data_IF_902459546435
#
_entry.id   IF_902459546435
#
_cell.length_a   1.000
_cell.length_b   1.000
_cell.length_c   1.000
_cell.angle_alpha   90.00
_cell.angle_beta   90.00
_cell.angle_gamma   90.00
#
_symmetry.space_group_name_H-M   'P 1'
#
loop_
_entity.id
_entity.type
_entity.pdbx_description
1 polymer ?
#
# COMPACT_ATOMS: atom_id res chain seq x y z
N UNK A 1 -4.99 31.47 -11.02
CA UNK A 1 -5.09 30.36 -10.11
C UNK A 1 -6.26 29.22 -10.42
N UNK A 2 -5.83 28.22 -11.10
CA UNK A 2 -6.83 27.49 -11.10
C UNK A 2 -7.47 26.86 -10.17
N UNK A 3 -8.73 26.89 -9.55
CA UNK A 3 -8.92 25.66 -9.12
C UNK A 3 -8.96 24.31 -8.93
N UNK A 4 -8.45 23.99 -8.49
CA UNK A 4 -9.07 22.42 -8.97
C UNK A 4 -10.43 22.31 -8.56
N UNK A 5 -11.08 21.22 -9.08
CA UNK A 5 -12.15 20.56 -8.70
C UNK A 5 -12.28 20.41 -7.78
N UNK A 6 -13.31 20.67 -6.51
CA UNK A 6 -12.91 20.16 -5.45
C UNK A 6 -13.49 18.77 -5.19
N UNK A 7 -12.46 17.93 -4.63
CA UNK A 7 -12.38 16.50 -4.35
C UNK A 7 -13.52 15.93 -3.59
N UNK A 8 -14.47 16.45 -3.99
CA UNK A 8 -15.53 15.23 -3.11
C UNK A 8 -15.42 13.77 -2.05
N UNK A 9 -14.31 14.03 -1.05
CA UNK A 9 -13.78 12.95 -0.74
C UNK A 9 -14.72 12.01 -0.06
N UNK A 10 -16.26 12.63 0.46
CA UNK A 10 -16.99 11.53 0.70
C UNK A 10 -17.52 10.68 -0.27
N UNK A 11 -17.70 11.06 -1.73
CA UNK A 11 -18.37 10.53 -2.47
C UNK A 11 -17.09 9.51 -2.96
N UNK A 12 -15.76 9.94 -3.23
CA UNK A 12 -15.05 8.85 -3.42
C UNK A 12 -14.73 7.93 -2.33
N UNK A 13 -14.69 8.32 -1.13
CA UNK A 13 -14.74 7.09 -0.03
C UNK A 13 -15.69 5.80 -0.17
N UNK A 14 -16.94 6.20 -0.65
CA UNK A 14 -18.20 5.55 -0.61
C UNK A 14 -18.27 4.90 -2.37
N UNK A 15 -17.33 5.30 -3.01
CA UNK A 15 -16.82 4.35 -4.47
C UNK A 15 -16.14 3.58 -4.59
N UNK A 16 -15.17 3.88 -3.30
CA UNK A 16 -14.22 2.97 -3.21
C UNK A 16 -14.54 1.77 -1.83
N UNK A 17 -15.79 2.15 -0.99
CA UNK A 17 -16.23 1.25 -0.50
C UNK A 17 -17.06 -0.04 -0.89
N UNK A 18 -18.15 0.67 -2.02
CA UNK A 18 -18.48 -0.34 -2.69
C UNK A 18 -18.02 -0.98 -3.58
N UNK A 19 -16.87 -0.53 -4.61
CA UNK A 19 -16.31 -1.48 -4.84
C UNK A 19 -15.08 -2.55 -4.43
N UNK A 20 -14.66 -2.00 -2.87
CA UNK A 20 -14.27 -3.10 -2.39
C UNK A 20 -15.46 -4.41 -1.94
N UNK A 21 -16.63 -3.89 -1.31
CA UNK A 21 -17.25 -4.28 -1.13
C UNK A 21 -18.37 -5.75 -1.80
N UNK A 22 -17.87 -4.73 -3.11
CA UNK A 22 -18.31 -6.12 -4.45
C UNK A 22 -17.49 -7.11 -5.43
N UNK A 23 -15.96 -6.76 -4.97
CA UNK A 23 -15.14 -7.84 -5.21
C UNK A 23 -13.78 -7.29 -3.77
N UNK A 24 -13.51 -8.06 -2.84
CA UNK A 24 -12.52 -8.18 -1.91
C UNK A 24 -11.49 -8.99 -3.03
N UNK A 25 -10.00 -8.26 -2.59
CA UNK A 25 -9.25 -8.79 -3.48
C UNK A 25 -8.47 -9.78 -3.21
N UNK A 26 -8.32 -11.01 -4.26
CA UNK A 26 -7.77 -12.47 -3.66
C UNK A 26 -6.63 -12.36 -3.71
N UNK A 27 -6.06 -13.33 -3.12
CA UNK A 27 -4.24 -13.57 -3.06
C UNK A 27 -3.44 -13.20 -4.24
N UNK A 28 -4.06 -13.92 -5.12
CA UNK A 28 -3.60 -13.79 -6.59
C UNK A 28 -4.06 -12.40 -7.02
N UNK A 29 -5.20 -11.32 -6.51
CA UNK A 29 -5.28 -10.16 -7.35
C UNK A 29 -4.27 -9.25 -6.34
N UNK A 30 -3.64 -9.18 -5.33
CA UNK A 30 -2.93 -8.39 -4.36
C UNK A 30 -1.28 -8.84 -5.08
N UNK A 31 -1.12 -9.90 -5.48
CA UNK A 31 0.05 -10.21 -5.79
C UNK A 31 0.16 -9.44 -7.56
N UNK A 32 -1.07 -9.63 -7.96
CA UNK A 32 -0.58 -9.12 -9.53
C UNK A 32 -0.59 -6.88 -9.29
N UNK A 33 -1.28 -6.90 -8.45
CA UNK A 33 -1.49 -5.21 -8.27
C UNK A 33 0.28 -4.91 -7.71
N UNK A 34 1.00 -5.93 -6.60
CA UNK A 34 2.09 -5.12 -5.99
C UNK A 34 2.99 -5.66 -7.42
N UNK A 35 2.69 -6.69 -8.01
CA UNK A 35 3.39 -6.42 -9.31
C UNK A 35 3.65 -5.36 -10.35
N UNK A 36 2.28 -5.36 -10.96
CA UNK A 36 2.28 -3.79 -11.37
C UNK A 36 2.76 -2.39 -10.63
N UNK A 37 2.20 -2.12 -9.64
CA UNK A 37 3.09 -1.04 -9.10
C UNK A 37 4.06 -0.95 -8.71
N UNK A 38 4.81 -1.85 -8.34
CA UNK A 38 6.06 -2.71 -8.98
C UNK A 38 7.39 -1.92 -10.48
N UNK A 39 6.52 -2.34 -11.34
CA UNK A 39 7.00 -1.98 -13.00
C UNK A 39 6.66 -0.49 -13.23
N UNK A 40 5.47 -0.21 -12.33
CA UNK A 40 5.03 1.61 -12.85
C UNK A 40 5.93 2.18 -12.22
N UNK A 41 6.55 1.74 -10.90
CA UNK A 41 7.34 2.69 -10.01
C UNK A 41 8.76 2.39 -10.87
N UNK A 42 9.47 0.91 -10.97
CA UNK A 42 10.78 0.76 -12.06
C UNK A 42 10.88 1.53 -13.10
N UNK A 43 9.86 1.96 -14.22
CA UNK A 43 9.73 2.53 -15.37
C UNK A 43 9.44 4.15 -14.77
N UNK A 44 8.77 4.57 -14.22
CA UNK A 44 9.07 6.17 -13.86
C UNK A 44 9.97 6.75 -12.54
N UNK A 45 10.58 6.16 -12.38
CA UNK A 45 11.80 6.29 -10.96
C UNK A 45 12.36 7.42 -11.31
N UNK A 46 13.14 7.59 -12.56
CA UNK A 46 14.05 8.22 -12.92
C UNK A 46 13.06 9.91 -13.10
N UNK A 47 11.69 10.17 -13.44
CA UNK A 47 10.75 11.06 -13.41
C UNK A 47 10.24 11.40 -11.93
N UNK A 48 10.39 10.48 -11.06
CA UNK A 48 10.16 10.09 -9.91
C UNK A 48 11.14 11.47 -8.84
N UNK A 49 12.44 11.12 -9.19
CA UNK A 49 13.54 11.52 -8.70
C UNK A 49 13.70 12.93 -9.34
N UNK A 50 13.10 13.20 -10.37
CA UNK A 50 13.69 14.45 -10.94
C UNK A 50 12.71 15.48 -10.18
N UNK A 51 11.26 14.96 -10.28
CA UNK A 51 9.86 15.57 -9.12
C UNK A 51 10.23 15.79 -7.92
N UNK A 52 11.34 15.13 -7.39
CA UNK A 52 12.10 14.86 -6.15
C UNK A 52 13.06 15.89 -5.96
N UNK A 53 13.61 16.23 -7.32
CA UNK A 53 14.44 17.11 -7.03
C UNK A 53 14.43 18.58 -7.41
N UNK A 54 13.10 18.64 -8.37
CA UNK A 54 12.86 20.15 -8.29
C UNK A 54 12.18 20.49 -6.78
N UNK A 55 11.04 19.43 -5.78
CA UNK A 55 10.54 19.88 -4.50
C UNK A 55 11.62 20.37 -3.50
N UNK A 56 12.64 19.72 -3.45
CA UNK A 56 13.53 20.08 -2.37
C UNK A 56 14.68 20.79 -2.98
N UNK A 57 14.71 21.37 -4.08
CA UNK A 57 15.24 21.80 -4.97
C UNK A 57 17.35 21.46 -4.69
N UNK A 58 17.83 21.14 -3.97
CA UNK A 58 19.51 20.29 -3.82
C UNK A 58 19.36 18.90 -3.23
N UNK A 59 18.33 18.06 -3.10
CA UNK A 59 18.61 16.42 -2.72
C UNK A 59 19.66 16.04 -3.96
N UNK A 60 20.72 14.95 -3.05
CA UNK A 60 20.90 14.26 -3.66
C UNK A 60 20.10 13.10 -4.39
N UNK A 61 20.40 12.93 -6.24
CA UNK A 61 20.06 11.72 -6.47
C UNK A 61 20.14 10.79 -6.47
N UNK A 62 21.11 10.11 -5.70
CA UNK A 62 21.94 8.96 -5.08
C UNK A 62 21.22 8.73 -3.92
N UNK A 63 20.85 9.75 -3.11
CA UNK A 63 19.95 9.50 -1.82
C UNK A 63 19.03 9.35 -2.33
N UNK A 64 18.12 10.07 -2.70
CA UNK A 64 16.82 9.76 -3.21
C UNK A 64 16.17 8.48 -3.73
N UNK A 65 17.33 7.97 -4.53
CA UNK A 65 17.58 6.88 -5.50
C UNK A 65 17.41 5.73 -4.81
N UNK A 66 17.82 5.84 -3.53
CA UNK A 66 18.17 4.97 -2.28
C UNK A 66 16.89 4.31 -1.66
N UNK A 67 16.85 6.15 -0.80
CA UNK A 67 15.86 5.99 0.60
C UNK A 67 14.25 5.91 -0.17
N UNK A 68 13.79 6.59 -1.42
CA UNK A 68 12.42 6.58 -1.71
C UNK A 68 11.93 5.68 -2.53
N UNK A 69 13.22 5.12 -3.59
CA UNK A 69 12.61 4.10 -4.91
C UNK A 69 13.22 2.65 -4.12
N UNK A 70 14.08 2.56 -3.95
CA UNK A 70 14.69 1.16 -3.71
C UNK A 70 14.09 0.16 -2.40
N UNK A 71 14.12 1.25 -1.29
CA UNK A 71 13.60 0.69 -0.27
C UNK A 71 12.30 0.38 -0.40
N UNK A 72 11.15 1.05 -1.77
CA UNK A 72 10.45 0.75 -1.90
C UNK A 72 9.79 -0.78 -2.87
N UNK A 73 10.71 -1.12 -3.71
CA UNK A 73 11.06 -1.53 -4.21
C UNK A 73 11.37 -3.35 -3.80
N UNK A 74 12.13 -2.95 -2.53
CA UNK A 74 12.72 -4.06 -1.90
C UNK A 74 11.32 -4.51 -0.86
N UNK A 75 10.43 -3.56 -0.42
CA UNK A 75 9.38 -3.76 0.27
C UNK A 75 8.26 -4.84 -0.72
N UNK A 76 8.21 -4.32 -1.75
CA UNK A 76 7.16 -4.78 -2.82
C UNK A 76 7.59 -6.37 -2.92
N UNK A 77 8.87 -6.58 -2.87
CA UNK A 77 9.48 -7.99 -3.09
C UNK A 77 9.53 -8.64 -2.43
N UNK A 78 9.04 -8.48 -0.53
CA UNK A 78 9.31 -8.80 0.75
C UNK A 78 8.00 -9.54 1.02
N UNK A 79 7.29 -7.99 0.83
CA UNK A 79 5.82 -8.55 0.54
C UNK A 79 5.06 -10.00 -0.19
N UNK A 80 5.61 -9.48 -1.63
CA UNK A 80 5.11 -10.51 -2.81
C UNK A 80 5.48 -11.69 -2.14
N UNK A 81 6.90 -12.52 -1.59
CA UNK A 81 7.31 -13.48 -1.15
C UNK A 81 6.99 -14.16 -0.07
N UNK A 82 5.78 -13.21 0.83
CA UNK A 82 5.58 -13.54 2.10
C UNK A 82 4.38 -14.04 2.51
N UNK A 83 3.44 -12.78 1.06
CA UNK A 83 1.66 -12.71 1.24
C UNK A 83 1.45 -14.19 1.37
N UNK A 84 1.61 -15.05 0.40
CA UNK A 84 0.70 -16.42 0.09
C UNK A 84 1.02 -17.46 1.87
N UNK A 85 2.06 -16.76 2.54
CA UNK A 85 2.28 -17.56 4.03
C UNK A 85 1.36 -16.71 4.97
N UNK A 86 1.64 -15.27 4.83
CA UNK A 86 0.67 -14.27 5.89
C UNK A 86 -0.54 -14.29 5.50
N UNK A 87 -1.64 -14.92 4.38
CA UNK A 87 -2.85 -14.90 4.73
C UNK A 87 -3.67 -15.95 4.60
N UNK A 88 -2.59 -17.07 4.78
CA UNK A 88 -3.25 -18.45 5.41
C UNK A 88 -3.90 -18.35 6.45
N UNK A 89 -5.05 -19.22 6.88
CA UNK A 89 -5.88 -19.57 8.16
C UNK A 89 -4.35 -20.26 8.99
N UNK A 90 -4.50 -19.93 10.50
CA UNK A 90 -3.62 -20.67 11.32
C UNK A 90 -4.49 -21.35 12.30
N UNK A 91 -4.11 -22.20 12.59
CA UNK A 91 -5.06 -23.55 13.75
C UNK A 91 -4.30 -23.30 14.92
N UNK A 92 -5.03 -23.27 15.37
CA UNK A 92 -4.16 -22.98 17.36
C UNK A 92 -5.09 -24.57 18.01
N UNK A 93 -4.44 -24.70 18.69
CA UNK A 93 -4.71 -25.91 20.10
C UNK A 93 -5.74 -24.67 20.58
N UNK A 94 -7.24 -25.82 20.95
CA UNK A 94 -7.99 -25.30 21.36
C UNK A 94 -7.65 -25.76 23.47
N UNK A 95 -8.06 -25.27 24.24
CA UNK A 95 -8.39 -25.32 25.28
C UNK A 95 -8.96 -26.81 25.31
N UNK A 96 -8.31 -28.22 26.66
CA UNK A 96 -8.53 -29.06 26.36
C UNK A 96 -10.08 -29.38 26.83
N UNK A 97 -10.10 -28.66 27.97
CA UNK A 97 -11.76 -28.08 28.20
C UNK A 97 -13.01 -28.09 27.15
N UNK A 98 -12.32 -27.79 25.72
CA UNK A 98 -13.45 -27.05 24.66
C UNK A 98 -13.35 -28.40 23.38
N UNK A 99 -12.74 -29.67 23.64
CA UNK A 99 -12.67 -31.02 23.10
C UNK A 99 -14.02 -31.31 22.76
N UNK A 100 -14.32 -31.27 21.68
CA UNK A 100 -13.48 -31.96 20.00
C UNK A 100 -13.26 -30.05 18.96
N UNK A 101 -13.77 -28.93 19.48
CA UNK A 101 -13.75 -27.92 19.05
C UNK A 101 -11.94 -27.78 18.18
N UNK A 102 -12.14 -27.03 17.09
CA UNK A 102 -11.22 -26.71 16.26
C UNK A 102 -11.17 -25.03 16.57
N UNK A 103 -9.89 -24.73 16.86
CA UNK A 103 -9.54 -23.20 17.07
C UNK A 103 -8.86 -22.67 15.09
N UNK A 104 -9.28 -21.32 14.94
CA UNK A 104 -8.18 -21.05 13.72
C UNK A 104 -8.06 -19.65 13.64
N UNK A 105 -7.07 -18.99 13.14
CA UNK A 105 -7.22 -17.60 13.16
C UNK A 105 -7.40 -17.06 11.80
N UNK A 106 -7.99 -16.48 11.31
CA UNK A 106 -8.23 -16.15 10.38
C UNK A 106 -7.88 -14.46 9.65
N UNK A 107 -7.13 -14.21 8.51
CA UNK A 107 -6.80 -12.81 8.56
C UNK A 107 -7.07 -12.34 7.57
N UNK A 108 -8.33 -10.71 7.83
CA UNK A 108 -9.16 -10.44 7.06
C UNK A 108 -8.57 -8.92 6.89
N UNK A 109 -8.71 -8.44 5.93
CA UNK A 109 -8.87 -7.06 5.18
C UNK A 109 -10.11 -6.12 6.10
N UNK A 110 -9.78 -4.81 6.25
CA UNK A 110 -9.92 -3.89 7.00
C UNK A 110 -11.67 -2.97 5.91
N UNK A 111 -11.03 -3.10 4.70
CA UNK A 111 -12.17 -2.60 3.65
C UNK A 111 -11.21 -1.73 3.15
N UNK A 112 -11.74 -0.50 2.75
CA UNK A 112 -11.01 0.93 2.68
C UNK A 112 -9.97 1.31 4.16
N UNK A 113 -9.10 1.65 3.33
CA UNK A 113 -7.76 2.76 3.89
C UNK A 113 -7.05 3.99 3.98
N UNK A 114 -7.14 5.23 4.70
CA UNK A 114 -6.75 6.32 4.50
C UNK A 114 -5.30 5.84 4.42
N UNK A 115 -4.42 6.40 3.72
CA UNK A 115 -3.24 6.84 4.07
C UNK A 115 -2.56 8.41 4.06
N UNK A 116 -2.01 8.99 5.35
CA UNK A 116 -1.43 11.01 5.07
C UNK A 116 -0.04 10.63 5.23
N UNK A 117 0.80 11.06 4.17
CA UNK A 117 2.10 10.99 4.02
C UNK A 117 2.63 12.33 4.59
N UNK A 118 3.93 12.17 5.13
CA UNK A 118 4.58 13.39 5.13
C UNK A 118 5.49 13.86 4.08
N UNK A 119 6.05 15.03 4.36
CA UNK A 119 6.80 15.63 2.99
C UNK A 119 8.70 15.33 2.89
N UNK A 120 8.95 14.72 3.99
CA UNK A 120 10.34 14.48 4.24
C UNK A 120 10.64 13.31 3.20
N UNK A 121 10.16 12.61 2.95
CA UNK A 121 10.36 11.19 2.21
C UNK A 121 9.12 10.55 1.22
N UNK A 122 8.80 11.80 0.54
CA UNK A 122 7.25 11.92 -0.02
C UNK A 122 7.02 10.56 -0.72
N UNK A 123 8.06 9.72 -1.70
CA UNK A 123 7.72 8.39 -1.96
C UNK A 123 7.63 6.82 -0.81
N UNK A 124 8.48 7.48 -0.24
CA UNK A 124 9.28 6.12 0.36
C UNK A 124 7.39 6.05 2.35
N UNK A 125 7.56 7.48 2.42
CA UNK A 125 6.39 7.71 3.37
C UNK A 125 5.23 7.45 3.11
N UNK A 126 4.92 7.02 1.95
CA UNK A 126 3.84 6.82 1.10
C UNK A 126 3.08 5.48 0.51
N UNK A 127 4.75 4.87 -0.46
CA UNK A 127 4.27 3.88 -0.61
C UNK A 127 4.53 2.50 -0.16
N UNK A 128 5.45 2.54 0.88
CA UNK A 128 5.19 1.47 2.09
C UNK A 128 4.10 1.18 2.89
N UNK A 129 3.34 2.01 3.04
CA UNK A 129 2.21 1.62 4.05
C UNK A 129 1.06 1.20 2.57
N UNK A 130 1.25 1.85 1.97
CA UNK A 130 0.63 1.69 0.47
C UNK A 130 0.46 -0.03 -0.04
N UNK A 131 1.82 -0.39 -0.20
CA UNK A 131 2.10 -2.08 -0.54
C UNK A 131 1.61 -2.52 0.96
N UNK A 132 1.87 -2.42 2.27
CA UNK A 132 1.40 -3.50 3.44
C UNK A 132 0.09 -3.21 3.26
N UNK A 133 -0.94 -1.94 2.73
CA UNK A 133 -2.47 -2.59 2.75
C UNK A 133 -2.91 -3.05 1.47
N UNK A 134 -1.79 -2.89 0.41
CA UNK A 134 -2.88 -4.01 -0.74
C UNK A 134 -2.31 -5.09 -0.33
N UNK A 135 -0.90 -5.59 0.26
CA UNK A 135 -0.63 -6.64 0.76
C UNK A 135 -1.78 -7.79 1.58
N UNK A 136 -2.42 -6.68 2.36
CA UNK A 136 -3.99 -7.12 3.24
C UNK A 136 -5.06 -7.25 2.76
N UNK A 137 -5.20 -6.69 1.41
CA UNK A 137 -6.24 -6.76 0.37
C UNK A 137 -7.11 -5.66 0.81
N UNK A 138 -6.85 -4.34 1.26
CA UNK A 138 -7.93 -3.11 1.63
C UNK A 138 -7.50 -2.56 0.32
N UNK A 139 -8.21 -1.69 -0.37
CA UNK A 139 -8.54 -0.61 -1.18
C UNK A 139 -7.99 0.80 -0.20
N UNK A 140 -7.43 1.42 -1.23
CA UNK A 140 -6.49 2.86 -0.05
C UNK A 140 -6.84 3.89 -1.13
N UNK A 141 -7.20 5.18 -0.07
CA UNK A 141 -7.07 6.65 -0.73
C UNK A 141 -5.49 6.93 0.42
N UNK A 142 -5.12 7.97 -0.82
CA UNK A 142 -3.74 7.79 -0.51
C UNK A 142 -3.81 9.51 -0.93
N UNK A 143 -3.45 10.23 0.60
CA UNK A 143 -3.06 11.93 0.50
C UNK A 143 -1.62 12.12 0.58
N UNK A 144 -0.84 12.46 -0.29
CA UNK A 144 0.28 12.83 0.09
C UNK A 144 0.78 14.05 0.81
N UNK A 145 1.57 14.75 1.41
CA UNK A 145 1.88 16.25 1.63
C UNK A 145 1.86 17.16 0.67
N UNK A 146 1.07 18.00 0.42
CA UNK A 146 1.08 19.20 -0.14
C UNK A 146 1.83 20.54 -0.09
N UNK A 147 3.29 20.37 0.78
CA UNK A 147 4.37 20.69 0.88
C UNK A 147 5.92 19.93 0.26
N UNK A 148 5.68 19.39 -0.91
CA UNK A 148 6.61 18.51 -1.30
C UNK A 148 6.73 19.50 -2.92
#
# INVERSE_FOLDING_TARGET
MNSEPELDLPALLDRQRAAWQACVPSPAQRLRDLGALREVLRRRFDELVAAMSADFGRRSTHESRLTDGMTVLHEIDFMRKRLARWSRSRHRLADWLFWPARTEVQYRPLGVVGIISPWNYPVNLALIPLVSAIAAGNHVMLKPSEHT
#
